data_IF_594440199123
#
_entry.id   IF_594440199123
#
_cell.length_a   1.000
_cell.length_b   1.000
_cell.length_c   1.000
_cell.angle_alpha   90.00
_cell.angle_beta   90.00
_cell.angle_gamma   90.00
#
_symmetry.space_group_name_H-M   'P 1'
#
loop_
_entity.id
_entity.type
_entity.pdbx_description
1 polymer ?
#
# COMPACT_ATOMS: atom_id res chain seq x y z
N UNK A 1 8.08 14.99 21.98
CA UNK A 1 9.49 14.32 20.95
C UNK A 1 8.93 15.27 19.99
N UNK A 2 10.40 16.14 19.54
CA UNK A 2 10.58 17.36 18.73
C UNK A 2 10.12 17.25 17.38
N UNK A 3 8.81 17.90 17.26
CA UNK A 3 9.01 17.44 15.25
C UNK A 3 10.35 18.52 14.74
N UNK A 4 10.90 18.40 13.17
CA UNK A 4 12.13 18.72 12.47
C UNK A 4 12.16 20.36 12.20
N UNK A 5 11.40 20.69 13.35
CA UNK A 5 11.01 22.22 13.09
C UNK A 5 11.36 23.36 14.28
N UNK A 6 12.10 22.63 15.19
CA UNK A 6 12.94 23.23 16.24
C UNK A 6 13.90 23.50 15.92
N UNK A 7 14.29 25.27 16.53
CA UNK A 7 15.71 25.48 15.92
C UNK A 7 17.17 24.73 16.29
N UNK A 8 16.77 23.39 17.62
CA UNK A 8 18.10 23.22 17.79
C UNK A 8 17.90 21.25 17.37
N UNK A 9 16.82 21.14 16.51
CA UNK A 9 16.77 19.88 16.33
C UNK A 9 17.55 19.30 14.88
N UNK A 10 18.27 18.31 15.20
CA UNK A 10 19.20 17.68 13.97
C UNK A 10 18.19 17.65 12.56
N UNK A 11 18.69 19.02 11.64
CA UNK A 11 17.98 19.19 10.55
C UNK A 11 17.40 17.73 10.00
N UNK A 12 16.01 17.54 9.15
CA UNK A 12 16.10 16.49 8.14
C UNK A 12 17.09 15.97 7.19
N UNK A 13 17.31 14.93 6.85
CA UNK A 13 18.49 14.83 6.02
C UNK A 13 18.35 15.54 4.56
N UNK A 14 19.14 16.08 4.22
CA UNK A 14 18.76 16.93 2.77
C UNK A 14 18.55 16.30 1.78
N UNK A 15 17.96 17.23 0.77
CA UNK A 15 16.63 16.92 -0.03
C UNK A 15 17.66 15.24 -0.97
N UNK A 16 18.94 16.31 -1.26
CA UNK A 16 19.68 15.02 -2.10
C UNK A 16 20.62 13.59 -1.62
N UNK A 17 20.33 13.36 -0.36
CA UNK A 17 21.16 12.48 0.63
C UNK A 17 19.55 11.68 1.08
N UNK A 18 18.38 12.22 1.20
CA UNK A 18 16.94 11.71 1.77
C UNK A 18 16.74 10.13 1.21
N UNK A 19 16.46 9.89 0.18
CA UNK A 19 16.03 8.45 -0.43
C UNK A 19 16.91 7.61 0.13
N UNK A 20 18.69 8.25 0.09
CA UNK A 20 19.18 6.85 0.30
C UNK A 20 19.38 6.71 2.39
N UNK A 21 19.16 7.83 3.16
CA UNK A 21 18.57 7.47 4.19
C UNK A 21 17.36 6.99 4.19
N UNK A 22 16.21 7.06 3.97
CA UNK A 22 15.03 6.69 3.81
C UNK A 22 15.18 4.97 3.51
N UNK A 23 16.04 4.88 2.78
CA UNK A 23 16.43 3.15 1.72
C UNK A 23 17.40 2.47 2.96
N UNK A 24 17.66 2.89 3.45
CA UNK A 24 19.00 2.46 5.07
C UNK A 24 18.12 2.12 6.03
N UNK A 25 17.44 3.16 6.18
CA UNK A 25 16.65 2.52 7.55
C UNK A 25 15.89 1.57 6.98
N UNK A 26 14.88 1.65 6.13
CA UNK A 26 13.98 0.88 5.49
C UNK A 26 14.52 -0.86 5.39
N UNK A 27 16.03 -1.02 5.01
CA UNK A 27 16.91 -1.91 4.87
C UNK A 27 16.92 -2.08 3.25
N UNK A 28 16.36 -1.62 2.47
CA UNK A 28 16.09 -1.72 0.91
C UNK A 28 17.83 -1.63 0.29
N UNK A 29 18.55 -2.69 -0.14
CA UNK A 29 19.30 -2.49 -1.24
C UNK A 29 19.47 -2.51 -2.40
N UNK A 30 19.95 -2.13 -2.92
CA UNK A 30 19.93 -1.92 -5.08
C UNK A 30 19.70 -3.53 -5.47
N UNK A 31 20.03 -4.67 -4.65
CA UNK A 31 20.37 -6.01 -4.78
C UNK A 31 18.46 -6.24 -4.77
N UNK A 32 18.11 -5.96 -3.39
CA UNK A 32 16.99 -6.71 -2.93
C UNK A 32 15.79 -5.92 -4.22
N UNK A 33 15.86 -4.18 -4.26
CA UNK A 33 15.14 -4.00 -5.13
C UNK A 33 15.19 -3.96 -6.45
N UNK A 34 16.18 -4.96 -7.36
CA UNK A 34 16.48 -5.02 -8.62
C UNK A 34 15.90 -6.86 -8.86
N UNK A 35 15.92 -7.64 -7.68
CA UNK A 35 15.37 -8.39 -7.78
C UNK A 35 14.07 -8.96 -8.87
N UNK A 36 14.18 -9.99 -9.75
CA UNK A 36 12.68 -10.27 -10.63
C UNK A 36 12.61 -11.65 -10.43
N UNK A 37 11.63 -11.42 -9.32
CA UNK A 37 11.43 -13.08 -9.11
C UNK A 37 10.78 -13.87 -10.78
N UNK A 38 10.66 -15.32 -10.57
CA UNK A 38 9.99 -15.79 -11.40
C UNK A 38 8.32 -16.31 -11.70
N UNK A 39 7.38 -16.15 -12.00
CA UNK A 39 6.10 -16.20 -12.21
C UNK A 39 5.70 -17.03 -12.44
N UNK A 40 4.83 -17.85 -11.94
CA UNK A 40 3.89 -19.13 -12.01
C UNK A 40 2.57 -18.24 -12.75
N UNK A 41 2.09 -18.85 -13.61
CA UNK A 41 0.50 -18.52 -13.96
C UNK A 41 -0.39 -19.30 -13.84
N UNK A 42 -1.39 -18.86 -12.88
CA UNK A 42 -2.85 -19.85 -12.73
C UNK A 42 -3.61 -19.42 -13.09
N UNK A 43 -4.71 -19.51 -13.47
CA UNK A 43 -5.97 -19.50 -13.90
C UNK A 43 -6.36 -18.28 -14.16
N UNK A 44 -7.04 -18.26 -15.69
CA UNK A 44 -7.16 -17.05 -16.08
C UNK A 44 -9.76 -16.99 -16.12
N UNK A 45 -9.55 -15.44 -16.03
CA UNK A 45 -11.00 -15.40 -15.81
C UNK A 45 -11.79 -14.10 -16.77
N UNK A 46 -12.95 -14.13 -17.12
CA UNK A 46 -13.59 -12.89 -17.77
C UNK A 46 -14.69 -12.35 -16.65
N UNK A 47 -14.54 -11.16 -15.99
CA UNK A 47 -15.66 -10.56 -15.04
C UNK A 47 -15.55 -8.73 -15.36
N UNK A 48 -17.04 -8.54 -15.43
CA UNK A 48 -17.38 -7.31 -15.91
C UNK A 48 -16.80 -6.74 -16.83
N UNK A 49 -16.03 -7.15 -18.18
CA UNK A 49 -14.99 -6.64 -19.34
C UNK A 49 -13.97 -6.58 -18.98
N UNK A 50 -13.27 -6.98 -17.59
CA UNK A 50 -11.85 -7.58 -17.23
C UNK A 50 -11.53 -8.68 -17.15
N UNK A 51 -10.42 -8.59 -18.58
CA UNK A 51 -9.73 -10.05 -18.40
C UNK A 51 -8.44 -10.33 -16.93
N UNK A 52 -8.86 -10.71 -15.99
CA UNK A 52 -7.78 -11.25 -15.08
C UNK A 52 -7.28 -12.87 -15.40
N UNK A 53 -5.64 -13.00 -14.84
CA UNK A 53 -4.92 -13.61 -14.55
C UNK A 53 -4.58 -14.02 -13.00
N UNK A 54 -4.47 -14.89 -12.56
CA UNK A 54 -3.89 -15.47 -10.95
C UNK A 54 -1.85 -15.86 -11.74
N UNK A 55 -0.91 -14.83 -10.63
CA UNK A 55 0.34 -14.91 -10.72
C UNK A 55 0.83 -15.67 -9.18
N UNK A 56 1.69 -15.97 -9.29
CA UNK A 56 2.55 -16.72 -7.74
C UNK A 56 4.10 -15.98 -8.22
N UNK A 57 4.64 -15.71 -7.08
CA UNK A 57 5.98 -15.55 -7.12
C UNK A 57 6.40 -16.06 -5.39
N UNK A 58 8.09 -16.03 -5.36
CA UNK A 58 8.96 -16.37 -4.04
C UNK A 58 8.59 -14.71 -3.89
N UNK A 59 8.38 -14.17 -2.27
CA UNK A 59 8.85 -13.47 -2.20
C UNK A 59 10.23 -12.74 -1.73
N UNK A 60 10.83 -13.62 -1.86
CA UNK A 60 12.62 -13.45 -1.05
C UNK A 60 12.96 -13.94 0.36
N UNK A 61 12.23 -14.74 0.82
CA UNK A 61 12.56 -15.40 2.22
C UNK A 61 11.95 -16.81 1.99
N UNK A 62 11.91 -17.76 3.49
CA UNK A 62 11.54 -19.18 3.31
C UNK A 62 10.03 -19.16 3.65
N UNK A 63 9.26 -17.93 3.65
CA UNK A 63 7.86 -17.66 3.82
C UNK A 63 6.95 -18.45 2.80
N UNK A 64 5.44 -18.37 2.74
CA UNK A 64 4.82 -18.59 1.52
C UNK A 64 4.55 -17.94 0.13
N UNK A 65 4.71 -18.23 -1.15
CA UNK A 65 4.67 -17.52 -2.12
C UNK A 65 3.57 -16.52 -1.91
N UNK A 66 3.94 -14.93 -2.87
CA UNK A 66 3.35 -14.18 -3.01
C UNK A 66 1.96 -14.29 -4.20
N UNK A 67 0.98 -14.22 -3.99
CA UNK A 67 0.01 -13.78 -4.65
C UNK A 67 -0.56 -12.73 -5.61
N UNK A 68 -1.10 -13.01 -6.70
CA UNK A 68 -1.41 -11.59 -7.20
C UNK A 68 -2.24 -11.58 -8.06
N UNK A 69 -3.08 -10.66 -8.83
CA UNK A 69 -3.47 -10.89 -9.58
C UNK A 69 -3.29 -9.42 -10.96
N UNK A 70 -3.14 -10.27 -11.99
CA UNK A 70 -2.97 -9.22 -13.40
C UNK A 70 -4.79 -9.06 -14.04
N UNK A 71 -4.52 -7.98 -13.70
CA UNK A 71 -5.83 -7.59 -14.82
C UNK A 71 -6.08 -6.17 -15.85
N UNK A 72 -6.93 -6.87 -16.93
CA UNK A 72 -6.65 -5.97 -17.98
C UNK A 72 -8.52 -5.56 -18.45
N UNK A 73 -7.71 -5.26 -19.80
CA UNK A 73 -8.89 -4.82 -20.39
C UNK A 73 -9.28 -5.97 -21.66
N UNK A 74 -10.34 -6.35 -21.60
CA UNK A 74 -10.81 -7.19 -22.28
C UNK A 74 -11.21 -7.33 -23.88
N UNK A 75 -10.03 -6.97 -24.23
CA UNK A 75 -9.66 -6.06 -25.85
C UNK A 75 -9.63 -7.57 -27.08
N UNK A 76 -9.75 -8.74 -26.84
CA UNK A 76 -9.76 -9.89 -27.75
C UNK A 76 -8.41 -9.80 -28.46
N UNK A 77 -7.28 -9.48 -28.10
CA UNK A 77 -6.16 -10.03 -28.36
C UNK A 77 -5.38 -8.78 -29.27
N UNK A 78 -6.16 -7.53 -28.77
CA UNK A 78 -4.99 -6.29 -28.89
C UNK A 78 -3.75 -6.40 -28.13
N UNK A 79 -2.18 -6.00 -28.97
CA UNK A 79 -1.05 -6.16 -28.69
C UNK A 79 -0.30 -5.12 -27.78
N UNK A 80 -0.78 -4.20 -28.14
CA UNK A 80 -0.24 -2.45 -28.12
C UNK A 80 0.24 -2.35 -26.31
N UNK A 81 1.06 -2.16 -26.48
CA UNK A 81 1.32 -1.77 -24.48
C UNK A 81 0.87 -0.48 -23.99
N UNK A 82 0.51 -1.12 -22.70
CA UNK A 82 -0.57 0.27 -22.38
C UNK A 82 0.01 0.37 -21.01
N UNK A 83 -0.32 1.67 -20.58
CA UNK A 83 -0.03 1.82 -19.20
C UNK A 83 -0.35 1.41 -18.40
N UNK A 84 -0.13 1.46 -17.11
CA UNK A 84 -0.06 0.12 -16.00
C UNK A 84 0.22 0.89 -14.53
N UNK A 85 -0.74 0.34 -13.77
CA UNK A 85 -0.54 0.47 -12.22
C UNK A 85 -0.72 -0.40 -11.43
N UNK A 86 0.47 -0.56 -10.45
CA UNK A 86 0.62 -1.02 -8.94
C UNK A 86 -0.62 -1.04 -8.37
N UNK A 87 -1.28 -1.45 -8.13
CA UNK A 87 -2.44 -0.91 -7.05
C UNK A 87 -2.09 -1.79 -5.67
N UNK A 88 -2.21 -1.19 -4.25
CA UNK A 88 -1.73 -1.67 -3.48
C UNK A 88 -2.88 -1.20 -2.40
N UNK A 89 -3.36 -2.73 -1.92
CA UNK A 89 -3.89 -3.10 -1.14
C UNK A 89 -4.07 -2.25 0.12
N UNK A 90 -5.40 -2.18 1.38
CA UNK A 90 -5.16 -1.14 2.65
C UNK A 90 -5.12 -2.20 3.25
N UNK A 91 -4.33 -1.49 4.92
CA UNK A 91 -4.60 -2.69 6.14
C UNK A 91 -5.51 -2.72 6.61
N UNK A 92 -6.78 -2.09 6.32
CA UNK A 92 -8.34 -1.86 7.00
C UNK A 92 -8.72 -2.72 8.22
N UNK A 93 -7.48 -3.04 9.36
CA UNK A 93 -7.69 -3.92 9.90
C UNK A 93 -8.20 -5.52 9.79
N UNK A 94 -7.79 -5.94 8.23
CA UNK A 94 -8.01 -7.05 7.76
C UNK A 94 -6.52 -7.68 7.59
N UNK A 95 -6.00 -8.86 7.65
CA UNK A 95 -5.01 -9.17 7.57
C UNK A 95 -5.61 -10.67 6.57
N UNK A 96 -6.44 -11.16 7.01
CA UNK A 96 -6.71 -12.25 6.14
C UNK A 96 -6.75 -12.37 4.81
N UNK A 97 -6.83 -11.22 4.27
CA UNK A 97 -7.00 -10.65 2.89
C UNK A 97 -6.06 -9.92 2.53
N UNK A 98 -5.88 -9.92 1.35
CA UNK A 98 -5.04 -8.65 0.92
C UNK A 98 -5.55 -8.05 -0.70
N UNK A 99 -5.18 -8.64 -1.56
CA UNK A 99 -5.75 -8.23 -2.91
C UNK A 99 -6.77 -8.14 -3.04
N UNK A 100 -8.06 -9.16 -2.40
CA UNK A 100 -9.32 -9.24 -2.69
C UNK A 100 -9.87 -8.12 -2.32
N UNK A 101 -9.39 -7.26 -1.24
CA UNK A 101 -9.80 -5.75 -1.33
C UNK A 101 -10.55 -5.13 -1.79
N UNK A 102 -9.40 -4.96 -3.18
CA UNK A 102 -9.07 -3.78 -3.85
C UNK A 102 -9.85 -4.72 -5.33
N UNK A 103 -10.06 -5.93 -5.67
CA UNK A 103 -9.95 -6.59 -7.04
C UNK A 103 -10.63 -7.47 -7.14
N UNK A 104 -11.05 -8.19 -7.80
CA UNK A 104 -12.03 -9.19 -8.00
C UNK A 104 -11.72 -10.35 -8.91
N UNK A 105 -11.11 -11.70 -8.30
CA UNK A 105 -10.58 -12.89 -8.39
C UNK A 105 -11.35 -13.45 -9.64
N UNK A 106 -11.04 -14.51 -9.32
CA UNK A 106 -12.01 -15.75 -10.22
C UNK A 106 -13.69 -16.22 -9.97
N UNK A 107 -13.49 -16.40 -8.29
CA UNK A 107 -14.21 -16.57 -7.44
C UNK A 107 -15.39 -15.26 -7.28
N UNK A 108 -15.12 -14.23 -7.55
CA UNK A 108 -15.54 -12.64 -7.33
C UNK A 108 -15.07 -12.58 -5.63
N UNK A 109 -15.77 -11.69 -5.32
CA UNK A 109 -15.65 -11.20 -3.96
C UNK A 109 -15.68 -11.81 -2.32
N UNK A 110 -14.77 -12.28 -1.98
CA UNK A 110 -15.02 -13.51 -0.89
C UNK A 110 -15.67 -13.17 0.78
N UNK A 111 -16.04 -13.93 1.39
CA UNK A 111 -16.91 -13.60 2.71
C UNK A 111 -16.31 -11.96 3.10
N UNK A 112 -17.03 -11.17 3.74
CA UNK A 112 -16.85 -9.87 4.28
C UNK A 112 -16.45 -9.02 3.16
N UNK A 113 -15.81 -9.13 2.23
CA UNK A 113 -15.24 -7.89 1.61
C UNK A 113 -16.09 -7.34 0.96
N UNK A 114 -17.19 -7.39 0.48
CA UNK A 114 -18.51 -6.71 0.05
C UNK A 114 -18.36 -5.64 0.98
N UNK A 115 -18.96 -6.37 2.37
CA UNK A 115 -19.10 -5.01 3.53
C UNK A 115 -17.92 -4.42 3.41
N UNK A 116 -16.87 -4.55 3.46
CA UNK A 116 -15.51 -3.85 3.49
C UNK A 116 -15.62 -2.81 2.71
N UNK A 117 -15.52 -3.02 1.49
CA UNK A 117 -16.14 -2.65 0.78
C UNK A 117 -17.21 -1.41 0.24
N UNK A 118 -18.04 -1.46 1.02
CA UNK A 118 -19.49 -0.77 1.12
C UNK A 118 -18.91 0.48 1.61
N UNK A 119 -18.31 -0.06 3.30
CA UNK A 119 -17.75 1.00 4.28
C UNK A 119 -16.37 2.42 3.22
N UNK A 120 -15.61 1.35 2.87
CA UNK A 120 -14.29 1.80 2.74
C UNK A 120 -14.18 2.39 1.37
N UNK A 121 -15.02 1.79 0.32
CA UNK A 121 -14.97 1.74 -1.45
C UNK A 121 -15.98 2.26 -2.13
N UNK A 122 -16.85 2.42 -0.97
CA UNK A 122 -18.66 2.51 -1.50
C UNK A 122 -19.12 1.16 -2.53
N UNK A 123 -18.30 0.25 -2.38
CA UNK A 123 -19.00 -1.09 -2.53
C UNK A 123 -18.34 -1.43 -4.01
N UNK A 124 -16.94 -0.42 -4.21
CA UNK A 124 -16.77 -0.86 -5.46
C UNK A 124 -15.55 -1.64 -5.69
N UNK A 125 -15.11 -2.33 -6.62
CA UNK A 125 -13.29 -3.05 -7.02
C UNK A 125 -12.99 -1.51 -7.63
N UNK A 126 -12.02 -1.21 -6.88
CA UNK A 126 -10.94 -0.15 -7.53
C UNK A 126 -10.29 -0.67 -8.66
N UNK A 127 -9.81 -1.77 -8.50
CA UNK A 127 -8.89 -2.52 -10.08
C UNK A 127 -9.88 -2.24 -11.32
N UNK A 128 -10.88 -2.71 -10.68
CA UNK A 128 -11.92 -2.85 -12.05
C UNK A 128 -12.03 -1.22 -12.64
N UNK A 129 -11.98 -0.17 -11.81
CA UNK A 129 -12.16 1.46 -12.40
C UNK A 129 -11.06 1.36 -13.06
N UNK A 130 -10.34 1.11 -12.67
CA UNK A 130 -8.63 1.26 -13.55
C UNK A 130 -8.66 0.66 -14.48
N UNK A 131 -8.87 -0.72 -14.58
CA UNK A 131 -8.92 -1.82 -16.11
C UNK A 131 -9.93 -0.86 -16.83
N UNK A 132 -10.62 -0.27 -16.48
CA UNK A 132 -12.20 0.62 -17.22
C UNK A 132 -11.33 1.90 -18.06
N UNK A 133 -10.94 2.75 -16.84
CA UNK A 133 -9.77 3.62 -17.54
C UNK A 133 -8.76 3.45 -18.28
N UNK A 134 -8.46 2.31 -19.18
CA UNK A 134 -7.69 1.63 -20.21
C UNK A 134 -6.49 1.28 -19.25
N UNK A 135 -5.99 0.87 -17.64
CA UNK A 135 -4.86 0.80 -17.19
C UNK A 135 -4.53 -1.44 -17.19
N UNK A 136 -3.24 -1.79 -17.58
CA UNK A 136 -3.48 -3.08 -17.12
C UNK A 136 -3.22 -2.52 -15.01
N UNK A 137 -3.56 -3.67 -14.41
CA UNK A 137 -3.61 -3.35 -12.98
C UNK A 137 -3.13 -4.88 -12.54
N UNK A 138 -1.83 -4.75 -11.85
CA UNK A 138 -1.57 -5.85 -11.37
C UNK A 138 -1.64 -5.19 -9.57
N UNK A 139 -2.03 -6.15 -8.78
CA UNK A 139 -2.93 -6.39 -7.57
C UNK A 139 -2.12 -7.56 -6.56
N UNK A 140 -1.16 -7.53 -5.91
CA UNK A 140 -0.74 -8.43 -4.69
C UNK A 140 -0.83 -8.49 -3.43
N UNK A 141 -0.86 -9.35 -2.48
CA UNK A 141 -0.84 -9.38 -1.39
C UNK A 141 1.03 -9.10 -1.23
N UNK A 142 0.60 -8.60 0.73
CA UNK A 142 2.29 -8.43 0.74
C UNK A 142 2.48 -8.71 2.42
N UNK A 143 3.39 -9.22 2.81
CA UNK A 143 3.96 -10.22 4.39
C UNK A 143 3.25 -8.92 5.35
N UNK A 144 1.93 -9.40 6.18
CA UNK A 144 1.40 -10.44 6.55
C UNK A 144 -0.08 -10.58 6.02
N UNK A 145 -0.43 -10.02 5.14
CA UNK A 145 -1.92 -10.26 4.31
C UNK A 145 -1.78 -11.56 3.14
N UNK A 146 -3.15 -11.57 3.14
CA UNK A 146 -3.63 -12.88 2.14
C UNK A 146 -2.52 -13.57 2.15
N UNK A 147 -2.02 -13.92 1.54
CA UNK A 147 -0.93 -15.62 0.78
C UNK A 147 0.04 -15.90 1.67
N UNK A 148 0.52 -13.87 1.97
CA UNK A 148 1.69 -13.68 2.61
C UNK A 148 1.39 -14.19 4.77
N UNK A 149 0.55 -13.89 4.63
CA UNK A 149 -0.09 -13.74 6.08
C UNK A 149 0.14 -15.50 7.06
N UNK A 150 0.80 -14.84 8.47
CA UNK A 150 1.10 -15.86 9.22
C UNK A 150 0.29 -16.99 9.38
N UNK A 151 0.50 -18.24 8.97
CA UNK A 151 -0.34 -19.80 9.52
C UNK A 151 -1.01 -19.29 10.77
N UNK A 152 -2.02 -19.76 11.15
CA UNK A 152 -2.83 -19.61 12.54
C UNK A 152 -1.82 -20.72 13.49
N UNK A 153 -1.22 -21.77 12.87
CA UNK A 153 -0.58 -22.50 14.03
C UNK A 153 0.38 -22.00 14.43
N UNK A 154 1.12 -21.12 13.52
CA UNK A 154 2.26 -20.36 13.88
C UNK A 154 2.03 -18.91 14.49
N UNK A 155 1.24 -18.61 14.78
CA UNK A 155 0.85 -17.34 15.78
C UNK A 155 0.87 -17.57 17.35
N UNK A 156 1.52 -16.90 17.78
CA UNK A 156 2.21 -17.01 18.77
C UNK A 156 0.68 -16.76 19.96
N UNK A 157 1.29 -17.55 21.10
CA UNK A 157 -0.06 -17.98 22.14
C UNK A 157 -0.92 -16.74 22.71
N UNK A 158 -0.09 -15.03 22.32
CA UNK A 158 -1.14 -13.79 22.51
C UNK A 158 -1.62 -13.60 21.67
N UNK A 159 -1.57 -14.01 20.59
CA UNK A 159 -2.30 -13.73 19.33
C UNK A 159 -3.46 -14.33 19.25
N UNK A 160 -3.32 -15.59 19.58
CA UNK A 160 -4.17 -16.65 19.42
C UNK A 160 -5.38 -16.14 20.67
N UNK A 161 -4.62 -16.08 21.97
CA UNK A 161 -5.78 -16.10 22.60
C UNK A 161 -6.51 -14.11 22.58
N UNK A 162 -6.06 -13.15 22.15
CA UNK A 162 -6.63 -12.24 21.64
C UNK A 162 -7.85 -12.35 20.20
N UNK A 163 -7.42 -13.15 19.02
CA UNK A 163 -8.35 -13.79 18.58
C UNK A 163 -9.46 -14.84 18.89
N UNK A 164 -8.97 -15.34 19.87
CA UNK A 164 -10.44 -16.22 20.77
C UNK A 164 -11.14 -15.02 21.70
N UNK A 165 -10.58 -14.38 22.51
CA UNK A 165 -11.33 -13.36 22.89
C UNK A 165 -12.05 -12.72 22.30
N UNK A 166 -11.62 -12.13 21.22
CA UNK A 166 -12.64 -11.05 20.38
C UNK A 166 -14.03 -12.20 19.78
N UNK A 167 -13.49 -13.71 19.13
CA UNK A 167 -14.37 -14.38 18.60
C UNK A 167 -14.43 -15.88 19.30
N UNK A 168 -14.86 -16.10 20.29
CA UNK A 168 -14.82 -17.17 21.43
C UNK A 168 -15.66 -18.52 20.57
N UNK A 169 -14.48 -19.97 21.02
CA UNK A 169 -15.24 -20.96 20.09
C UNK A 169 -16.96 -20.69 19.95
N UNK A 170 -17.38 -21.63 18.82
CA UNK A 170 -18.67 -21.52 18.79
C UNK A 170 -18.71 -21.82 17.02
N UNK A 171 -19.79 -21.75 16.33
CA UNK A 171 -19.79 -22.09 15.47
C UNK A 171 -18.86 -21.67 14.14
N UNK A 172 -18.21 -22.77 13.14
CA UNK A 172 -16.64 -22.36 12.80
C UNK A 172 -17.42 -22.42 10.99
N UNK A 173 -17.86 -21.24 10.87
CA UNK A 173 -17.97 -20.58 9.87
C UNK A 173 -16.70 -19.62 9.36
N UNK A 174 -16.71 -19.79 7.97
CA UNK A 174 -15.30 -19.21 7.29
C UNK A 174 -15.49 -17.24 7.87
N UNK A 175 -16.15 -17.02 7.81
CA UNK A 175 -16.68 -15.98 8.28
C UNK A 175 -15.82 -15.44 9.42
N UNK A 176 -16.63 -16.54 10.78
CA UNK A 176 -15.59 -16.53 12.03
C UNK A 176 -14.53 -16.83 12.00
N UNK A 177 -13.88 -17.66 11.74
CA UNK A 177 -12.19 -17.72 11.13
C UNK A 177 -11.66 -16.94 10.72
N UNK A 178 -11.92 -16.07 9.61
CA UNK A 178 -11.53 -15.15 9.36
C UNK A 178 -11.60 -14.09 10.18
N UNK A 179 -12.48 -13.65 11.20
CA UNK A 179 -12.46 -12.30 11.95
C UNK A 179 -11.77 -13.07 13.08
N UNK A 180 -11.30 -14.32 13.67
CA UNK A 180 -10.50 -14.21 14.57
C UNK A 180 -9.16 -14.16 14.46
N UNK A 181 -9.03 -14.38 13.16
CA UNK A 181 -7.39 -14.24 12.61
C UNK A 181 -7.48 -12.49 12.09
N UNK A 182 -8.08 -12.32 12.10
CA UNK A 182 -7.93 -10.54 11.85
C UNK A 182 -7.42 -9.95 13.31
N UNK A 183 -8.15 -10.52 14.34
CA UNK A 183 -8.17 -10.19 15.41
C UNK A 183 -6.94 -10.18 16.26
N UNK A 184 -6.48 -11.83 16.23
CA UNK A 184 -5.16 -12.18 16.72
C UNK A 184 -3.73 -11.62 15.72
N UNK A 185 -4.25 -11.24 14.26
CA UNK A 185 -2.61 -10.69 13.13
C UNK A 185 -2.80 -9.13 13.86
N UNK A 186 -3.76 -8.62 14.33
CA UNK A 186 -3.68 -7.13 14.73
C UNK A 186 -2.74 -6.98 15.75
N UNK A 187 -2.71 -8.25 17.00
CA UNK A 187 -2.15 -8.00 17.77
C UNK A 187 -0.49 -8.42 17.40
N UNK A 188 -0.64 -9.89 16.57
CA UNK A 188 0.46 -10.02 16.47
C UNK A 188 1.28 -9.33 15.39
N UNK A 189 0.76 -8.10 15.30
CA UNK A 189 2.01 -7.00 14.19
C UNK A 189 2.66 -6.51 14.98
N UNK A 190 2.21 -6.12 16.72
CA UNK A 190 3.72 -5.71 17.31
C UNK A 190 4.99 -6.97 17.47
N UNK A 191 4.72 -7.70 17.80
CA UNK A 191 5.49 -8.86 17.21
C UNK A 191 6.51 -8.86 16.01
N UNK A 192 5.81 -8.61 14.72
CA UNK A 192 6.59 -8.92 13.60
C UNK A 192 7.28 -7.62 13.15
N UNK A 193 6.86 -6.45 14.24
CA UNK A 193 7.40 -5.52 14.06
C UNK A 193 9.17 -5.40 14.97
N UNK A 194 8.90 -6.33 16.13
CA UNK A 194 10.21 -6.44 17.11
C UNK A 194 11.03 -7.33 16.32
N UNK A 195 10.17 -8.79 15.78
CA UNK A 195 11.09 -9.44 15.03
C UNK A 195 12.04 -8.60 13.92
N UNK A 196 11.05 -8.38 13.08
CA UNK A 196 12.13 -7.54 11.66
C UNK A 196 13.35 -6.37 12.54
N UNK A 197 12.26 -5.66 14.09
CA UNK A 197 13.94 -4.62 13.87
C UNK A 197 15.36 -5.76 14.50
N UNK A 198 14.75 -6.61 15.66
CA UNK A 198 15.88 -7.41 15.57
C UNK A 198 16.60 -8.52 14.53
N UNK A 199 16.27 -8.52 13.72
CA UNK A 199 17.18 -8.89 12.70
C UNK A 199 17.46 -8.04 11.15
N UNK A 200 17.12 -6.75 11.76
CA UNK A 200 18.20 -5.66 10.83
C UNK A 200 17.37 -5.04 10.00
N UNK A 201 16.07 -5.36 10.25
CA UNK A 201 15.11 -4.77 8.88
C UNK A 201 13.67 -3.90 9.96
N UNK A 202 12.40 -3.64 8.73
CA UNK A 202 11.54 -3.00 10.22
C UNK A 202 10.34 -3.83 8.74
N UNK A 203 9.26 -3.93 9.68
CA UNK A 203 7.54 -4.19 8.82
C UNK A 203 7.24 -3.24 8.25
N UNK A 204 8.13 -2.09 7.58
CA UNK A 204 7.97 -1.52 6.10
C UNK A 204 9.14 -1.72 5.35
N UNK A 205 10.11 -2.06 5.44
CA UNK A 205 11.54 -2.90 4.94
C UNK A 205 10.75 -4.14 3.66
N UNK A 206 10.18 -4.76 4.91
CA UNK A 206 9.75 -6.29 4.35
C UNK A 206 8.83 -6.11 3.56
N UNK A 207 7.55 -5.44 3.92
CA UNK A 207 7.03 -4.91 2.96
C UNK A 207 7.02 -3.95 1.38
N UNK A 208 7.98 -3.21 1.38
CA UNK A 208 8.11 -2.45 0.29
C UNK A 208 9.84 -3.21 -0.41
N UNK A 209 10.18 -4.35 0.37
CA UNK A 209 10.99 -5.19 -0.53
C UNK A 209 10.26 -6.24 -1.88
N UNK A 210 8.82 -6.64 -1.05
CA UNK A 210 7.77 -6.99 -1.52
C UNK A 210 7.10 -6.40 -2.65
N UNK A 211 7.26 -5.27 -2.53
CA UNK A 211 6.42 -3.96 -3.38
C UNK A 211 7.51 -3.90 -4.28
N UNK A 212 8.74 -3.73 -4.40
CA UNK A 212 9.61 -3.69 -5.86
C UNK A 212 9.64 -5.19 -5.93
N UNK A 213 9.55 -6.14 -5.68
CA UNK A 213 9.20 -7.19 -6.51
C UNK A 213 7.86 -7.40 -7.67
N UNK A 214 6.83 -7.07 -6.75
CA UNK A 214 5.77 -6.76 -7.49
C UNK A 214 6.01 -5.97 -8.48
N UNK A 215 6.60 -4.78 -8.30
CA UNK A 215 6.85 -3.53 -9.50
C UNK A 215 7.82 -4.44 -10.19
N UNK A 216 8.68 -5.07 -10.56
CA UNK A 216 9.46 -5.78 -10.99
C UNK A 216 8.79 -6.85 -12.02
N UNK A 217 7.72 -7.52 -11.48
CA UNK A 217 6.75 -8.30 -12.11
C UNK A 217 6.22 -7.93 -12.87
N UNK A 218 5.68 -6.43 -12.43
CA UNK A 218 4.85 -5.40 -13.47
C UNK A 218 5.62 -5.25 -14.93
N UNK A 219 6.60 -4.67 -14.61
CA UNK A 219 7.87 -3.82 -15.31
C UNK A 219 7.50 -5.01 -16.82
N UNK A 220 7.67 -6.17 -16.31
CA UNK A 220 8.43 -7.18 -17.24
C UNK A 220 7.53 -7.82 -17.88
N UNK A 221 5.77 -7.75 -17.69
CA UNK A 221 4.65 -8.28 -18.18
C UNK A 221 4.56 -7.96 -19.51
N UNK A 222 4.53 -9.20 -20.51
CA UNK A 222 4.01 -8.49 -22.22
C UNK A 222 2.85 -7.44 -21.96
N UNK A 223 3.04 -6.68 -22.81
CA UNK A 223 1.80 -5.59 -22.98
C UNK A 223 1.61 -4.60 -21.69
N UNK A 224 2.46 -4.34 -21.26
CA UNK A 224 2.69 -3.14 -20.26
C UNK A 224 3.95 -2.05 -20.93
N UNK A 225 3.67 -1.43 -21.02
CA UNK A 225 4.47 -0.14 -21.19
C UNK A 225 5.81 -0.20 -19.91
N UNK A 226 6.89 -0.50 -19.89
CA UNK A 226 7.88 0.01 -18.18
C UNK A 226 7.61 1.89 -18.09
N UNK A 227 7.56 2.67 -19.09
CA UNK A 227 7.68 3.67 -19.05
C UNK A 227 6.50 4.15 -18.54
N UNK A 228 5.41 4.13 -18.38
CA UNK A 228 3.97 4.19 -18.13
C UNK A 228 3.55 3.47 -17.50
N UNK A 229 4.31 3.12 -16.01
CA UNK A 229 4.06 2.61 -15.08
C UNK A 229 3.82 3.59 -13.50
N UNK A 230 2.69 3.63 -12.82
CA UNK A 230 2.46 4.72 -11.58
C UNK A 230 1.89 3.59 -10.24
N UNK A 231 2.16 3.80 -9.46
CA UNK A 231 1.80 3.22 -8.02
C UNK A 231 0.04 3.92 -7.02
N UNK A 232 -0.72 3.16 -7.00
CA UNK A 232 -1.62 3.70 -6.22
C UNK A 232 -2.42 3.11 -4.85
N UNK A 233 -2.86 3.91 -4.05
CA UNK A 233 -3.37 2.61 -2.33
C UNK A 233 -4.31 4.05 -2.04
N UNK A 234 -4.75 3.26 -1.17
CA UNK A 234 -5.21 3.96 -0.53
C UNK A 234 -5.00 3.30 1.39
N UNK A 235 -5.36 4.37 2.30
CA UNK A 235 -4.86 4.29 3.24
C UNK A 235 -3.76 3.38 3.67
N UNK A 236 -3.37 2.42 4.22
CA UNK A 236 -2.10 1.28 3.63
C UNK A 236 -1.56 1.12 2.95
N UNK A 237 -2.57 1.09 1.96
CA UNK A 237 -1.83 0.92 0.34
C UNK A 237 -0.74 2.57 0.20
N UNK A 238 -1.81 3.26 0.62
CA UNK A 238 -1.00 4.50 0.13
C UNK A 238 0.36 4.78 1.27
N UNK A 239 0.54 4.22 2.28
CA UNK A 239 1.49 3.93 2.86
C UNK A 239 2.91 3.16 2.22
N UNK A 240 2.37 1.93 1.35
CA UNK A 240 2.99 1.43 0.65
C UNK A 240 3.72 1.83 -0.60
N UNK A 241 2.51 2.89 -1.28
CA UNK A 241 2.99 3.89 -2.54
C UNK A 241 4.10 4.74 -1.78
N UNK A 242 3.71 5.82 -0.83
CA UNK A 242 4.74 6.51 -0.40
C UNK A 242 6.32 5.63 0.36
N UNK A 243 6.42 4.47 0.55
CA UNK A 243 7.39 3.73 0.52
C UNK A 243 8.34 3.14 -0.69
N UNK A 244 7.40 3.03 -1.62
CA UNK A 244 8.05 2.87 -3.22
C UNK A 244 8.63 3.38 -3.75
N UNK A 245 7.42 4.45 -3.65
CA UNK A 245 8.62 5.67 -4.38
C UNK A 245 9.74 6.24 -3.84
N UNK A 246 9.52 6.05 -2.68
CA UNK A 246 11.26 6.53 -1.83
C UNK A 246 12.39 5.19 -2.30
N UNK A 247 11.69 4.19 -2.47
CA UNK A 247 12.62 2.88 -2.59
C UNK A 247 13.12 2.64 -4.03
N UNK A 248 12.00 3.43 -5.38
CA UNK A 248 12.31 2.69 -6.69
C UNK A 248 11.96 4.17 -7.24
N UNK A 249 12.87 4.48 -8.46
CA UNK A 249 12.81 5.78 -9.68
C UNK A 249 12.33 5.07 -10.69
N UNK A 250 11.58 3.78 -10.25
CA UNK A 250 11.35 3.67 -12.05
C UNK A 250 9.87 3.68 -12.48
N UNK A 251 8.74 4.08 -11.31
CA UNK A 251 7.66 4.71 -11.52
C UNK A 251 7.68 6.34 -11.92
N UNK A 252 6.75 6.21 -13.12
CA UNK A 252 5.94 7.69 -13.77
C UNK A 252 5.10 8.32 -13.42
N UNK A 253 4.31 7.80 -11.67
CA UNK A 253 3.66 8.84 -11.14
C UNK A 253 3.08 8.06 -9.78
N UNK A 254 2.75 8.48 -8.91
CA UNK A 254 2.11 7.85 -8.06
C UNK A 254 0.81 8.73 -7.31
N UNK A 255 0.00 7.74 -7.01
CA UNK A 255 -1.53 8.22 -6.39
C UNK A 255 -1.66 7.71 -4.43
N UNK A 256 -1.50 8.98 -3.37
CA UNK A 256 -1.55 8.43 -1.95
C UNK A 256 -3.31 8.85 -2.00
N UNK A 257 -4.12 8.21 -1.38
CA UNK A 257 -5.12 8.28 -1.00
C UNK A 257 -5.49 8.06 0.16
N UNK A 258 -6.04 9.43 1.09
CA UNK A 258 -5.95 9.29 2.52
C UNK A 258 -5.12 8.58 3.69
N UNK A 259 -3.88 8.80 3.28
CA UNK A 259 -2.86 8.55 3.93
C UNK A 259 -1.72 9.30 4.02
N UNK A 260 -1.96 10.85 4.55
CA UNK A 260 -0.80 11.72 4.86
C UNK A 260 -1.34 12.69 6.07
N UNK A 261 -0.25 12.36 6.62
CA UNK A 261 -0.62 13.73 7.83
C UNK A 261 1.08 13.73 8.38
N UNK A 262 1.98 13.97 9.50
CA UNK A 262 2.72 14.27 9.69
C UNK A 262 3.16 13.54 10.82
N UNK A 263 4.62 12.73 11.24
CA UNK A 263 4.69 12.40 12.62
C UNK A 263 4.48 12.41 14.06
N UNK A 264 4.41 14.03 13.83
CA UNK A 264 3.91 15.21 14.79
C UNK A 264 2.38 14.51 15.23
N UNK A 265 1.68 14.47 14.44
CA UNK A 265 0.33 14.34 14.44
C UNK A 265 0.14 12.72 15.13
N UNK A 266 1.01 11.83 14.49
CA UNK A 266 0.87 10.33 14.74
C UNK A 266 1.12 10.51 16.26
N UNK A 267 2.16 10.93 16.75
CA UNK A 267 2.73 11.38 17.96
C UNK A 267 1.68 11.62 19.42
N UNK A 268 1.09 12.56 18.06
CA UNK A 268 -0.21 13.30 19.62
C UNK A 268 -1.36 12.64 19.70
N UNK A 269 -1.65 11.52 19.95
CA UNK A 269 -2.21 11.14 20.38
C UNK A 269 -2.56 9.35 19.33
N UNK A 270 -2.57 9.16 18.08
CA UNK A 270 -2.94 8.79 17.43
C UNK A 270 -1.79 7.41 17.00
N UNK A 271 -0.97 7.16 17.91
CA UNK A 271 0.03 6.03 17.88
C UNK A 271 -0.69 4.78 18.13
N UNK A 272 -1.06 4.55 18.76
CA UNK A 272 -1.74 3.26 19.05
C UNK A 272 -2.32 2.58 18.04
N UNK A 273 -3.49 3.37 17.04
CA UNK A 273 -4.38 3.23 15.83
C UNK A 273 -3.48 3.30 14.77
N UNK A 274 -2.20 3.68 14.85
CA UNK A 274 -1.50 3.55 13.06
C UNK A 274 -0.60 2.44 13.02
N UNK A 275 -0.52 1.65 12.39
CA UNK A 275 0.10 0.31 11.88
C UNK A 275 1.96 0.47 11.74
N UNK A 276 2.69 -0.38 12.63
CA UNK A 276 4.33 -0.49 12.27
C UNK A 276 4.69 0.14 10.72
N UNK A 277 3.90 -0.44 9.96
CA UNK A 277 4.15 0.20 8.52
C UNK A 277 4.53 1.39 8.24
N UNK A 278 3.77 2.41 8.87
CA UNK A 278 4.51 3.45 9.13
C UNK A 278 5.58 3.98 10.61
N UNK A 279 5.23 3.53 11.53
CA UNK A 279 6.45 3.63 12.18
C UNK A 279 7.36 3.09 12.58
N UNK A 280 8.28 3.08 11.43
CA UNK A 280 9.67 2.90 11.26
C UNK A 280 10.49 3.21 12.18
N UNK A 281 11.24 2.23 13.52
CA UNK A 281 12.51 3.33 14.28
C UNK A 281 13.66 3.47 13.69
N UNK A 282 13.98 5.04 13.56
CA UNK A 282 14.56 5.58 13.00
C UNK A 282 14.35 6.55 11.52
N UNK A 283 13.35 6.31 11.31
CA UNK A 283 12.75 7.34 10.54
C UNK A 283 12.73 8.56 10.76
N UNK A 284 11.73 8.90 11.88
CA UNK A 284 11.63 10.13 12.57
C UNK A 284 12.82 10.44 12.85
N UNK A 285 14.36 9.97 13.03
CA UNK A 285 14.91 10.81 13.27
C UNK A 285 15.78 11.25 11.49
N UNK A 286 15.62 10.79 10.51
CA UNK A 286 15.52 11.01 8.78
C UNK A 286 15.37 11.87 8.04
N UNK A 287 13.81 12.08 8.28
CA UNK A 287 12.72 12.79 7.93
C UNK A 287 11.68 12.90 8.60
N UNK A 288 10.56 13.62 7.99
CA UNK A 288 8.98 13.29 8.37
C UNK A 288 8.08 12.54 7.55
N UNK A 289 7.02 11.99 7.56
CA UNK A 289 5.91 10.94 6.81
C UNK A 289 6.18 11.80 5.50
N UNK A 290 5.35 12.86 5.30
CA UNK A 290 5.41 13.69 3.76
C UNK A 290 6.13 13.69 2.82
N UNK A 291 7.68 13.74 3.81
CA UNK A 291 8.96 13.89 3.09
C UNK A 291 9.75 12.19 2.22
N UNK A 292 9.14 11.23 3.00
CA UNK A 292 9.20 9.77 2.64
C UNK A 292 8.33 10.04 0.88
N UNK A 293 7.22 10.30 1.01
CA UNK A 293 6.41 10.52 -0.54
C UNK A 293 7.33 11.55 -1.65
N UNK A 294 7.87 12.40 -0.91
CA UNK A 294 8.46 13.83 -1.36
C UNK A 294 9.89 13.45 -2.43
N UNK A 295 10.22 12.05 -1.63
CA UNK A 295 11.49 11.68 -2.28
C UNK A 295 11.04 11.14 -4.11
N UNK A 296 9.81 11.34 -4.12
CA UNK A 296 9.35 11.07 -5.66
C UNK A 296 9.66 12.31 -6.83
N UNK A 297 9.34 13.71 -6.24
CA UNK A 297 10.48 14.52 -7.11
C UNK A 297 11.04 14.49 -7.82
N UNK A 298 10.97 15.45 -8.77
CA UNK A 298 10.13 16.15 -9.56
C UNK A 298 9.17 15.11 -10.36
N UNK A 299 8.87 13.89 -9.98
CA UNK A 299 7.68 13.47 -10.87
C UNK A 299 6.35 13.41 -9.94
N UNK A 300 5.70 13.42 -11.26
CA UNK A 300 4.12 13.76 -10.96
C UNK A 300 3.57 13.03 -9.28
N UNK A 301 2.87 13.24 -8.36
CA UNK A 301 2.27 12.92 -7.44
C UNK A 301 0.76 13.15 -6.49
N UNK A 302 -0.32 12.50 -7.01
CA UNK A 302 -1.26 12.62 -6.36
C UNK A 302 -1.80 12.38 -5.19
N UNK A 303 -1.85 13.36 -4.31
CA UNK A 303 -2.38 13.26 -2.87
C UNK A 303 -4.00 13.68 -2.88
N UNK A 304 -4.75 12.76 -2.00
CA UNK A 304 -6.65 13.11 -1.69
C UNK A 304 -6.21 12.79 -0.23
N UNK A 305 -6.56 14.07 0.61
CA UNK A 305 -7.37 13.73 1.87
C UNK A 305 -8.88 13.59 2.03
N UNK A 306 -8.95 13.02 3.22
CA UNK A 306 -10.43 13.22 3.72
C UNK A 306 -10.64 13.82 5.15
N UNK A 307 -11.29 14.68 4.84
CA UNK A 307 -11.24 15.90 5.90
C UNK A 307 -11.59 15.68 7.60
N UNK A 308 -12.74 14.55 7.26
CA UNK A 308 -13.08 13.82 8.73
C UNK A 308 -12.63 12.70 9.14
N UNK A 309 -11.46 12.23 8.53
CA UNK A 309 -10.76 10.86 8.25
C UNK A 309 -10.78 10.77 10.05
N UNK A 310 -10.56 10.08 10.92
CA UNK A 310 -10.18 10.23 12.80
C UNK A 310 -8.58 9.53 12.57
N UNK A 311 -8.24 8.43 11.88
CA UNK A 311 -6.74 8.32 11.85
C UNK A 311 -5.81 9.08 12.03
N UNK A 312 -6.08 10.57 11.28
CA UNK A 312 -5.14 11.89 11.36
C UNK A 312 -6.14 13.08 11.78
N UNK A 313 -5.35 14.10 12.44
CA UNK A 313 -6.05 15.43 12.50
C UNK A 313 -6.30 15.93 11.19
N UNK A 314 -7.02 16.88 10.99
CA UNK A 314 -7.03 17.84 10.26
C UNK A 314 -5.63 18.77 9.90
N UNK A 315 -5.26 19.38 10.99
CA UNK A 315 -3.80 20.07 11.18
C UNK A 315 -2.54 19.38 10.84
N UNK A 316 -2.66 18.15 11.07
CA UNK A 316 -1.76 17.33 10.54
C UNK A 316 -1.88 17.05 8.79
N UNK A 317 -2.65 16.65 8.75
CA UNK A 317 -3.00 16.57 6.94
C UNK A 317 -2.64 18.07 6.47
N UNK A 318 -3.21 19.06 6.62
CA UNK A 318 -2.64 20.58 6.40
C UNK A 318 -1.33 20.88 6.66
N UNK A 319 -0.28 20.06 7.79
CA UNK A 319 1.00 20.20 7.79
C UNK A 319 1.87 19.75 6.91
N UNK A 320 1.36 18.36 6.73
CA UNK A 320 2.11 17.68 5.84
C UNK A 320 1.62 18.05 4.04
N UNK A 321 0.70 18.82 3.87
CA UNK A 321 0.30 19.11 2.77
C UNK A 321 1.18 20.15 2.13
N UNK A 322 1.17 21.40 3.67
CA UNK A 322 2.44 22.31 3.03
C UNK A 322 3.58 21.50 3.61
N UNK A 323 4.12 20.56 3.65
CA UNK A 323 5.62 20.04 3.19
C UNK A 323 5.71 19.39 1.93
N UNK A 324 4.49 18.50 1.48
CA UNK A 324 4.81 17.87 0.23
C UNK A 324 4.71 19.55 -0.75
N UNK A 325 4.40 20.67 -0.57
CA UNK A 325 4.10 22.08 -1.44
C UNK A 325 5.53 22.32 -1.52
N UNK A 326 6.28 22.72 -0.35
CA UNK A 326 7.74 23.09 -0.13
C UNK A 326 8.52 22.09 -1.16
N UNK A 327 8.43 20.96 -0.75
CA UNK A 327 9.13 19.91 -1.66
C UNK A 327 9.45 19.69 -3.26
N UNK A 328 7.85 20.06 -3.57
CA UNK A 328 7.45 20.04 -5.23
C UNK A 328 7.63 21.60 -5.64
N UNK A 329 8.25 22.36 -4.78
CA UNK A 329 8.25 23.95 -5.42
C UNK A 329 8.88 24.09 -6.51
N UNK A 330 8.05 24.92 -7.63
CA UNK A 330 8.85 25.05 -9.10
C UNK A 330 8.84 23.59 -9.72
N UNK A 331 8.33 22.09 -9.66
CA UNK A 331 8.47 21.44 -10.51
C UNK A 331 6.69 21.52 -10.97
N UNK A 332 5.82 21.90 -10.51
CA UNK A 332 4.50 21.53 -11.43
C UNK A 332 3.69 20.49 -11.44
N UNK A 333 4.52 19.76 -10.27
CA UNK A 333 4.21 17.64 -10.41
C UNK A 333 3.48 17.84 -9.19
N UNK A 334 2.66 18.12 -8.22
CA UNK A 334 2.23 18.12 -7.27
C UNK A 334 0.51 18.50 -7.83
N UNK A 335 -0.12 17.17 -7.33
CA UNK A 335 -1.70 17.98 -7.28
C UNK A 335 -2.19 17.35 -5.62
N UNK A 336 -3.10 17.93 -5.02
CA UNK A 336 -3.60 17.90 -3.81
C UNK A 336 -5.05 18.29 -3.76
N UNK A 337 -5.86 17.61 -3.49
CA UNK A 337 -7.53 17.27 -3.71
C UNK A 337 -8.22 16.81 -2.02
N UNK A 338 -9.00 17.47 -2.06
CA UNK A 338 -9.74 17.39 -0.21
C UNK A 338 -10.89 17.30 -0.64
N UNK A 339 -11.24 15.86 0.25
CA UNK A 339 -13.12 15.29 -0.07
C UNK A 339 -13.29 15.70 1.43
N UNK A 340 -15.12 15.88 1.22
CA UNK A 340 -15.50 15.54 2.31
C UNK A 340 -15.74 14.35 3.08
N UNK A 341 -15.65 13.93 4.83
CA UNK A 341 -16.19 12.71 4.96
C UNK A 341 -15.16 11.89 5.76
N UNK A 342 -14.89 10.81 6.24
CA UNK A 342 -14.71 9.85 6.88
C UNK A 342 -13.16 8.67 6.03
N UNK A 343 -12.50 8.10 6.83
CA UNK A 343 -12.04 7.34 6.11
C UNK A 343 -12.17 6.48 4.95
N UNK A 344 -12.32 6.60 3.68
CA UNK A 344 -12.52 6.12 2.84
C UNK A 344 -11.92 6.70 0.91
N UNK A 345 -12.04 5.90 0.18
CA UNK A 345 -11.58 5.65 -1.27
C UNK A 345 -13.27 6.11 -1.69
N UNK A 346 -13.39 7.38 -1.91
CA UNK A 346 -14.97 7.25 -1.99
C UNK A 346 -15.15 7.06 -3.68
N UNK A 347 -16.43 6.59 -4.48
CA UNK A 347 -16.23 7.08 -6.06
C UNK A 347 -15.88 7.99 -6.27
N UNK A 348 -15.88 9.16 -6.10
CA UNK A 348 -15.20 9.89 -6.49
C UNK A 348 -13.92 10.15 -6.73
N UNK A 349 -13.35 10.36 -5.58
CA UNK A 349 -12.01 10.10 -5.28
C UNK A 349 -11.40 9.21 -6.24
N UNK A 350 -11.65 8.08 -6.27
CA UNK A 350 -11.65 6.99 -7.36
C UNK A 350 -11.67 7.03 -8.91
N UNK A 351 -12.58 7.83 -9.48
CA UNK A 351 -12.77 8.66 -10.56
C UNK A 351 -11.74 9.59 -11.08
N UNK A 352 -11.48 10.65 -9.93
CA UNK A 352 -10.39 11.70 -10.13
C UNK A 352 -9.15 11.04 -9.96
N UNK A 353 -9.12 9.83 -9.43
CA UNK A 353 -7.63 9.28 -9.41
C UNK A 353 -7.28 8.76 -10.67
N UNK A 354 -8.22 8.06 -11.07
CA UNK A 354 -8.26 7.08 -12.56
C UNK A 354 -8.02 8.17 -13.66
N UNK A 355 -8.83 9.68 -13.85
CA UNK A 355 -8.61 10.41 -14.54
C UNK A 355 -6.95 11.32 -14.45
N UNK A 356 -6.89 11.58 -13.50
CA UNK A 356 -5.60 12.11 -13.08
C UNK A 356 -4.56 10.93 -13.60
N UNK A 357 -4.53 9.85 -13.41
CA UNK A 357 -3.26 9.03 -14.27
C UNK A 357 -3.45 8.78 -15.50
N UNK A 358 -4.96 8.77 -16.10
CA UNK A 358 -4.85 9.01 -17.34
C UNK A 358 -4.34 9.85 -18.45
N UNK A 359 -4.44 10.84 -17.66
CA UNK A 359 -3.38 12.55 -18.15
C UNK A 359 -2.19 12.36 -18.01
N UNK A 360 -1.12 11.70 -16.64
CA UNK A 360 -0.02 11.79 -16.20
C UNK A 360 0.62 10.94 -16.84
N UNK A 361 0.28 9.39 -17.12
CA UNK A 361 1.21 7.91 -17.96
C UNK A 361 0.69 8.09 -18.92
#
# INVERSE_FOLDING_TARGET
>A
MGTHHSADCPRPTPYDARRDAVREVLGVTDESAADTPGVTYGRSWIRHGVAGRELTWAAGDDGPDTAGWLLRPDHGGETTARPAVLLMHAHDGVKFYGKEKVADGPGGAPPGIPGLRTRGYEGRSVATGLVHAGFVVLVHDVFPWGSRRVPWPELPDRATAAGYAAFPPGPDTPGIRRRRYDAAAREHEHGLAKTAALTGTSLAGTVVAEDLRALNVLLTTDGVDPNRVAAAGFSGGGARVAHLLACSTRLRAGVITAMMSTFADVADGRADDTTWLMVTPGLPAVCDWPEIAACHAPRPLLVQFALDDSHFSRQGMRDSEAVLRRAYDGFGALTTQWFAGGHRFSAEMQVEAAEWLARTV
#
